data_IF_201050466200
#
_entry.id   IF_201050466200
#
_cell.length_a   1.000
_cell.length_b   1.000
_cell.length_c   1.000
_cell.angle_alpha   90.00
_cell.angle_beta   90.00
_cell.angle_gamma   90.00
#
_symmetry.space_group_name_H-M   'P 1'
#
loop_
_entity.id
_entity.type
_entity.pdbx_description
1 polymer ?
#
# COMPACT_ATOMS: atom_id res chain seq x y z
N UNK A 1 -12.64 -14.08 7.63
CA UNK A 1 -12.25 -13.03 7.69
C UNK A 1 -10.42 -12.83 7.95
N UNK A 2 -9.96 -11.89 6.56
CA UNK A 2 -8.89 -11.75 6.18
C UNK A 2 -8.00 -10.69 7.33
N UNK A 3 -7.15 -11.43 8.20
CA UNK A 3 -6.43 -10.52 8.96
C UNK A 3 -5.68 -9.55 8.53
N UNK A 4 -4.75 -8.68 8.09
CA UNK A 4 -3.15 -8.05 7.56
C UNK A 4 -2.22 -8.94 8.48
N UNK A 5 -1.95 -9.51 7.59
CA UNK A 5 -0.68 -10.45 7.97
C UNK A 5 1.17 -9.56 7.95
N UNK A 6 1.26 -8.52 9.01
CA UNK A 6 2.23 -7.78 9.45
C UNK A 6 3.39 -8.56 9.56
N UNK A 7 3.72 -9.72 9.24
CA UNK A 7 4.42 -10.54 9.01
C UNK A 7 5.05 -11.28 7.63
N UNK A 8 4.40 -10.86 6.86
CA UNK A 8 4.56 -11.03 5.25
C UNK A 8 5.95 -10.87 4.83
N UNK A 9 6.48 -11.50 4.21
CA UNK A 9 8.01 -11.45 3.74
C UNK A 9 8.21 -12.11 2.57
N UNK A 10 7.69 -11.02 1.96
CA UNK A 10 7.66 -11.58 -0.24
C UNK A 10 9.48 -11.11 -0.33
N UNK A 11 9.28 -11.55 -1.95
CA UNK A 11 9.96 -11.30 -2.53
C UNK A 11 10.45 -9.66 -3.27
N UNK A 12 10.44 -8.51 -2.38
CA UNK A 12 10.28 -7.23 -3.04
C UNK A 12 12.10 -6.19 -2.89
N UNK A 13 12.23 -5.26 -3.87
CA UNK A 13 12.71 -4.58 -3.44
C UNK A 13 12.19 -3.43 -3.52
N UNK A 14 13.22 -2.48 -2.53
CA UNK A 14 13.21 -1.07 -2.54
C UNK A 14 14.41 -0.36 -2.70
N UNK A 15 14.04 0.86 -3.19
CA UNK A 15 15.16 2.28 -3.38
C UNK A 15 14.78 3.14 -2.65
N UNK A 16 15.46 4.23 -1.90
CA UNK A 16 15.07 5.15 -1.29
C UNK A 16 16.33 6.22 -1.35
N UNK A 17 15.64 7.78 -1.93
CA UNK A 17 16.41 8.87 -1.95
C UNK A 17 16.30 9.72 -1.40
N UNK A 18 17.13 10.66 -1.25
CA UNK A 18 16.26 12.10 -0.64
C UNK A 18 16.94 12.92 -1.71
N UNK A 19 15.86 13.80 -1.81
CA UNK A 19 15.70 14.83 -3.21
C UNK A 19 15.65 16.23 -2.85
N UNK A 20 15.65 17.42 -3.34
CA UNK A 20 15.60 18.30 -2.83
C UNK A 20 14.29 18.81 -2.34
N UNK A 21 12.80 18.44 -2.34
CA UNK A 21 11.94 18.24 -1.72
C UNK A 21 11.07 17.42 -0.65
N UNK A 22 12.41 16.66 -0.34
CA UNK A 22 12.33 15.44 0.57
C UNK A 22 12.85 14.22 0.44
N UNK A 23 11.82 13.23 0.13
CA UNK A 23 12.54 11.56 -0.23
C UNK A 23 11.51 11.01 -0.54
N UNK A 24 12.08 10.18 -2.27
CA UNK A 24 11.19 9.33 -2.87
C UNK A 24 11.55 7.59 -2.36
N UNK A 25 10.57 6.72 -2.74
CA UNK A 25 10.99 5.36 -2.30
C UNK A 25 10.32 5.28 -3.38
N UNK A 26 10.64 3.92 -4.19
CA UNK A 26 10.75 3.34 -5.63
C UNK A 26 10.81 1.85 -4.76
N UNK A 27 9.50 1.05 -5.32
CA UNK A 27 9.18 -0.54 -4.62
C UNK A 27 8.68 -1.30 -6.09
N UNK A 28 9.46 -2.03 -6.02
CA UNK A 28 9.62 -3.46 -7.09
C UNK A 28 9.01 -4.57 -6.25
N UNK A 29 8.10 -4.60 -6.43
CA UNK A 29 6.71 -6.42 -6.23
C UNK A 29 6.69 -7.21 -7.42
N UNK A 30 7.51 -8.02 -7.58
CA UNK A 30 7.24 -9.08 -8.71
C UNK A 30 5.96 -10.07 -8.33
N UNK A 31 4.88 -10.18 -9.78
CA UNK A 31 3.91 -10.38 -9.42
C UNK A 31 3.67 -11.42 -8.73
N UNK A 32 4.87 -12.25 -9.07
CA UNK A 32 4.84 -14.16 -8.46
C UNK A 32 4.56 -14.43 -7.41
N UNK A 33 5.26 -13.09 -6.15
CA UNK A 33 5.51 -13.06 -5.03
C UNK A 33 4.16 -13.08 -4.63
N UNK A 34 2.89 -12.46 -5.42
CA UNK A 34 1.88 -12.02 -4.46
C UNK A 34 0.71 -13.32 -5.28
N UNK A 35 0.10 -13.60 -3.89
CA UNK A 35 -0.85 -14.55 -4.17
C UNK A 35 -2.91 -14.36 -4.46
N UNK A 36 -3.18 -14.19 -6.21
CA UNK A 36 -4.40 -13.71 -6.52
C UNK A 36 -5.12 -14.65 -6.75
N UNK A 37 -6.34 -14.22 -6.82
CA UNK A 37 -7.31 -15.25 -7.22
C UNK A 37 -7.16 -15.46 -8.78
N UNK A 38 -7.31 -16.05 -9.50
CA UNK A 38 -7.01 -16.01 -11.17
C UNK A 38 -8.42 -15.86 -11.67
N UNK A 39 -9.41 -16.41 -10.62
CA UNK A 39 -11.00 -15.36 -11.16
C UNK A 39 -11.42 -13.97 -11.18
N UNK A 40 -10.53 -13.52 -10.95
CA UNK A 40 -10.60 -12.07 -10.45
C UNK A 40 -9.59 -11.61 -12.00
N UNK A 41 -10.78 -10.68 -12.46
CA UNK A 41 -10.38 -9.65 -13.60
C UNK A 41 -9.37 -8.70 -13.26
N UNK A 42 -9.86 -8.47 -11.90
CA UNK A 42 -9.63 -6.88 -11.60
C UNK A 42 -8.43 -6.89 -10.35
N UNK A 43 -8.08 -6.10 -9.51
CA UNK A 43 -7.32 -6.10 -8.54
C UNK A 43 -7.18 -4.70 -7.90
N UNK A 44 -6.99 -3.84 -7.01
CA UNK A 44 -7.39 -2.73 -6.23
C UNK A 44 -5.80 -2.73 -5.11
N UNK A 45 -5.39 -1.44 -5.35
CA UNK A 45 -3.93 -1.09 -4.26
C UNK A 45 -5.04 0.06 -3.81
N UNK A 46 -4.33 0.68 -2.59
CA UNK A 46 -4.18 1.66 -2.13
C UNK A 46 -2.64 1.53 -0.84
N UNK A 47 -2.54 2.93 -0.79
CA UNK A 47 -1.72 3.35 0.23
C UNK A 47 -1.85 4.92 1.44
N UNK A 48 -0.98 4.26 2.43
CA UNK A 48 -0.52 4.81 3.83
C UNK A 48 0.53 5.24 3.86
N UNK A 49 0.66 7.03 3.90
CA UNK A 49 1.40 7.24 4.25
C UNK A 49 1.16 8.29 5.82
N UNK A 50 2.20 7.67 7.10
CA UNK A 50 2.10 8.45 8.22
C UNK A 50 3.27 9.25 8.25
N UNK A 51 2.87 10.46 8.85
CA UNK A 51 3.56 11.53 8.94
C UNK A 51 3.54 11.86 10.50
N UNK A 52 4.88 11.00 11.24
CA UNK A 52 4.53 10.97 12.80
C UNK A 52 4.90 12.29 13.32
N UNK A 53 5.70 13.47 12.57
CA UNK A 53 6.15 14.36 13.22
C UNK A 53 4.57 15.70 13.15
N UNK A 54 3.56 15.58 12.14
CA UNK A 54 2.21 16.09 12.24
C UNK A 54 1.62 15.15 12.61
N UNK A 55 1.38 14.02 13.29
CA UNK A 55 0.62 13.16 13.66
C UNK A 55 -1.07 12.72 12.80
N UNK A 56 -0.22 12.83 11.22
CA UNK A 56 -1.39 13.07 10.12
C UNK A 56 -0.83 11.38 9.70
N UNK A 57 -2.12 11.00 9.24
CA UNK A 57 -1.98 9.35 8.37
C UNK A 57 -2.78 10.17 6.91
N UNK A 58 -2.23 9.93 5.85
CA UNK A 58 -2.64 10.07 4.36
C UNK A 58 -3.06 9.01 3.57
N UNK A 59 -4.23 8.90 3.18
CA UNK A 59 -4.50 7.82 2.30
C UNK A 59 -4.97 8.34 0.65
N UNK A 60 -4.15 7.47 -0.22
CA UNK A 60 -4.32 7.68 -1.79
C UNK A 60 -5.89 7.54 -2.06
N UNK A 61 -6.40 6.93 -1.76
CA UNK A 61 -8.41 6.52 -1.83
C UNK A 61 -8.83 6.21 0.24
N UNK A 62 -9.94 6.15 -0.18
CA UNK A 62 -10.72 6.04 1.11
C UNK A 62 -10.87 7.20 2.38
N UNK A 63 -11.11 8.64 1.87
CA UNK A 63 -11.16 9.55 2.77
C UNK A 63 -12.68 9.93 3.30
N UNK A 64 -13.76 8.95 2.89
CA UNK A 64 -14.52 9.21 3.34
C UNK A 64 -14.42 7.90 4.77
N UNK A 65 -15.60 8.58 5.93
CA UNK A 65 -15.89 8.05 7.35
C UNK A 65 -16.27 6.60 6.96
N UNK A 66 -16.77 5.68 6.15
CA UNK A 66 -16.91 4.21 5.85
C UNK A 66 -15.62 3.85 4.98
N UNK A 67 -14.46 4.14 4.52
CA UNK A 67 -13.52 3.93 3.68
C UNK A 67 -12.19 3.71 4.56
N UNK A 68 -11.25 3.42 4.05
CA UNK A 68 -10.14 3.22 4.76
C UNK A 68 -8.83 2.43 3.66
N UNK A 69 -7.58 2.26 4.83
CA UNK A 69 -6.28 1.55 4.09
C UNK A 69 -7.24 0.43 3.38
N UNK A 70 -7.93 -0.34 4.38
CA UNK A 70 -7.89 -2.18 4.24
C UNK A 70 -9.48 -1.86 3.26
N UNK A 71 -9.76 -1.09 2.44
CA UNK A 71 -11.58 -1.50 2.35
C UNK A 71 -10.99 -0.08 1.12
N UNK A 72 -10.57 -0.41 -0.18
CA UNK A 72 -10.17 0.38 -1.54
C UNK A 72 -11.87 0.31 -2.18
N UNK A 73 -12.35 1.34 -3.01
CA UNK A 73 -13.74 1.60 -3.42
C UNK A 73 -13.85 0.59 -4.54
N UNK A 74 -13.03 -0.06 -5.38
CA UNK A 74 -12.76 -0.62 -6.34
C UNK A 74 -12.25 -2.41 -6.41
N UNK A 75 -12.40 -2.97 -5.18
CA UNK A 75 -11.98 -4.45 -4.68
C UNK A 75 -13.05 -5.43 -4.76
#
# INVERSE_FOLDING_TARGET
GGGVNKSWDGIWEAQVARVPEGWSAEIRIPFRTLNFDPTLDTWGINFQRTVRRKNEEILWSGHRRNEGLRRPIHA
#
